data_IF_495299834332
#
_entry.id   IF_495299834332
#
_cell.length_a   1.000
_cell.length_b   1.000
_cell.length_c   1.000
_cell.angle_alpha   90.00
_cell.angle_beta   90.00
_cell.angle_gamma   90.00
#
_symmetry.space_group_name_H-M   'P 1'
#
loop_
_entity.id
_entity.type
_entity.pdbx_description
1 polymer ?
#
# COMPACT_ATOMS: atom_id res chain seq x y z
N UNK A 1 32.82 6.48 47.40
CA UNK A 1 32.78 8.19 47.58
C UNK A 1 31.63 8.92 47.97
N UNK A 2 30.66 9.38 48.84
CA UNK A 2 29.60 10.16 49.06
C UNK A 2 29.92 11.66 48.22
N UNK A 3 28.22 11.83 48.00
CA UNK A 3 28.08 13.39 47.59
C UNK A 3 26.64 13.04 47.92
N UNK A 4 25.60 13.35 48.54
CA UNK A 4 25.12 14.29 49.22
C UNK A 4 24.02 15.06 48.19
N UNK A 5 22.28 15.05 48.85
CA UNK A 5 21.34 15.96 48.44
C UNK A 5 21.68 17.11 48.89
N UNK A 6 20.89 18.21 48.04
CA UNK A 6 20.03 19.46 48.67
C UNK A 6 18.67 19.14 48.21
N UNK A 7 18.44 19.64 49.54
CA UNK A 7 17.33 20.15 49.58
C UNK A 7 16.74 21.20 49.91
N UNK A 8 15.75 21.98 49.03
CA UNK A 8 15.87 23.59 49.00
C UNK A 8 14.05 23.55 49.03
N UNK A 9 13.85 24.12 50.50
CA UNK A 9 12.10 24.45 51.03
C UNK A 9 11.94 25.97 50.81
N UNK A 10 11.22 26.33 50.01
CA UNK A 10 10.75 28.00 49.98
C UNK A 10 9.05 28.27 50.45
N UNK A 11 9.13 28.93 51.80
CA UNK A 11 8.44 29.30 52.30
C UNK A 11 7.21 30.36 51.41
N UNK A 12 5.88 30.09 51.98
CA UNK A 12 4.66 30.43 51.31
C UNK A 12 4.44 31.83 52.05
N UNK A 13 4.65 33.35 51.81
CA UNK A 13 4.06 34.36 52.35
C UNK A 13 2.96 34.92 51.93
N UNK A 14 2.01 34.66 53.05
CA UNK A 14 0.50 34.85 52.58
C UNK A 14 0.60 36.90 52.96
N UNK A 15 0.10 37.94 52.41
CA UNK A 15 -0.32 39.32 52.10
C UNK A 15 -1.53 38.94 51.84
N UNK A 16 -2.47 39.28 52.93
CA UNK A 16 -3.92 39.67 52.64
C UNK A 16 -4.07 41.26 52.58
N UNK A 17 -4.75 41.66 51.71
CA UNK A 17 -4.99 42.98 51.08
C UNK A 17 -6.32 43.04 50.87
N UNK A 18 -7.62 43.63 51.84
CA UNK A 18 -8.88 43.42 51.87
C UNK A 18 -9.12 44.97 51.39
N UNK A 19 -9.54 44.86 49.84
CA UNK A 19 -10.26 46.33 49.31
C UNK A 19 -11.73 46.01 49.14
N UNK A 20 -12.53 46.69 50.11
CA UNK A 20 -14.12 46.78 49.23
C UNK A 20 -14.18 47.72 48.22
N UNK A 21 -14.95 47.72 47.21
CA UNK A 21 -15.58 48.40 46.76
C UNK A 21 -16.24 47.96 45.38
N UNK A 22 -17.59 48.29 45.11
CA UNK A 22 -18.29 48.99 43.60
C UNK A 22 -18.67 47.35 42.72
N UNK A 23 -20.12 47.18 42.84
CA UNK A 23 -20.60 46.83 41.51
C UNK A 23 -20.22 47.86 40.39
N UNK A 24 -20.54 46.51 39.47
CA UNK A 24 -20.28 46.38 38.27
C UNK A 24 -20.91 44.80 37.55
N UNK A 25 -22.07 44.82 37.57
CA UNK A 25 -22.40 43.32 36.62
C UNK A 25 -21.57 43.35 35.30
N UNK A 26 -20.99 42.92 35.40
CA UNK A 26 -20.55 41.62 34.11
C UNK A 26 -20.66 40.55 33.56
N UNK A 27 -21.42 40.51 32.56
CA UNK A 27 -21.67 39.95 31.75
C UNK A 27 -20.37 38.45 31.18
N UNK A 28 -20.71 37.11 32.00
CA UNK A 28 -19.87 36.16 31.83
C UNK A 28 -20.26 35.39 30.73
N UNK A 29 -19.45 35.83 29.67
CA UNK A 29 -19.35 35.28 28.22
C UNK A 29 -18.78 33.72 28.95
N UNK A 30 -19.82 33.13 28.89
CA UNK A 30 -19.31 31.35 29.23
C UNK A 30 -18.99 31.47 27.44
N UNK A 31 -17.25 31.12 27.48
CA UNK A 31 -17.07 29.98 26.36
C UNK A 31 -17.27 28.73 26.35
N UNK A 32 -18.43 28.45 26.12
CA UNK A 32 -18.53 27.11 25.86
C UNK A 32 -17.11 26.29 25.14
N UNK A 33 -16.28 25.83 26.16
CA UNK A 33 -15.47 25.03 25.58
C UNK A 33 -15.69 23.84 24.92
N UNK A 34 -16.28 23.69 23.50
CA UNK A 34 -16.33 22.81 22.55
C UNK A 34 -15.59 21.47 22.80
N UNK A 35 -15.33 20.42 23.90
CA UNK A 35 -14.75 18.91 24.15
C UNK A 35 -14.86 18.60 22.74
N UNK A 36 -13.89 18.53 21.89
CA UNK A 36 -13.89 17.73 20.42
C UNK A 36 -13.57 16.33 21.34
N UNK A 37 -14.54 16.25 21.45
CA UNK A 37 -14.65 14.36 21.88
C UNK A 37 -14.42 13.76 20.15
N UNK A 38 -13.02 13.19 20.27
CA UNK A 38 -12.81 12.57 19.01
C UNK A 38 -14.06 11.27 19.12
N UNK A 39 -14.30 11.32 18.26
CA UNK A 39 -15.33 9.64 18.14
C UNK A 39 -14.73 8.78 17.64
N UNK A 40 -14.51 7.94 18.83
CA UNK A 40 -13.54 6.57 18.81
C UNK A 40 -14.28 5.72 16.99
N UNK A 41 -13.50 5.73 16.18
CA UNK A 41 -13.57 4.56 15.41
C UNK A 41 -14.12 3.38 15.91
N UNK A 42 -15.19 2.65 15.30
CA UNK A 42 -15.97 1.74 15.25
C UNK A 42 -15.00 1.05 14.61
N UNK A 43 -14.62 -0.37 15.36
CA UNK A 43 -13.78 -1.35 13.98
C UNK A 43 -14.18 -2.48 15.05
N UNK A 44 -14.81 -3.42 13.97
CA UNK A 44 -15.79 -4.39 14.19
C UNK A 44 -14.38 -5.52 15.48
N UNK A 45 -15.03 -6.40 15.92
CA UNK A 45 -13.92 -7.75 16.54
C UNK A 45 -13.19 -8.33 15.69
N UNK A 46 -14.50 -9.13 14.85
CA UNK A 46 -12.97 -9.60 13.54
C UNK A 46 -12.10 -8.88 12.72
N UNK A 47 -12.37 -7.35 12.60
CA UNK A 47 -11.08 -7.05 11.86
C UNK A 47 -10.29 -6.60 13.40
N UNK A 48 -10.77 -6.27 14.75
CA UNK A 48 -9.62 -6.53 15.51
C UNK A 48 -8.75 -7.49 15.51
N UNK A 49 -9.35 -8.74 16.16
CA UNK A 49 -8.55 -9.40 15.87
C UNK A 49 -7.27 -9.80 15.19
N UNK A 50 -8.03 -9.69 13.81
CA UNK A 50 -7.21 -9.68 12.79
C UNK A 50 -5.86 -8.96 12.72
N UNK A 51 -6.17 -7.43 13.20
CA UNK A 51 -4.92 -6.67 12.88
C UNK A 51 -4.26 -6.73 14.09
N UNK A 52 -4.86 -7.15 15.37
CA UNK A 52 -3.83 -7.66 15.97
C UNK A 52 -2.69 -8.64 16.20
N UNK A 53 -2.99 -9.47 15.74
CA UNK A 53 -2.55 -11.01 14.80
C UNK A 53 -1.34 -10.47 13.57
N UNK A 54 -1.81 -9.72 13.18
CA UNK A 54 -0.68 -9.59 12.23
C UNK A 54 0.26 -8.02 12.21
N UNK A 55 -0.19 -6.94 13.28
CA UNK A 55 0.85 -6.56 14.24
C UNK A 55 1.68 -7.82 15.06
N UNK A 56 1.44 -8.33 15.61
CA UNK A 56 1.96 -9.25 16.73
C UNK A 56 2.96 -10.43 15.72
N UNK A 57 2.81 -10.06 14.16
CA UNK A 57 3.54 -11.08 13.41
C UNK A 57 4.19 -9.97 12.46
N UNK A 58 4.44 -9.13 12.94
CA UNK A 58 5.44 -8.09 12.06
C UNK A 58 4.95 -6.95 11.27
N UNK A 59 3.22 -6.68 11.31
CA UNK A 59 2.76 -6.48 10.24
C UNK A 59 3.58 -5.38 9.28
N UNK A 60 3.78 -6.71 8.04
CA UNK A 60 4.55 -6.37 6.66
C UNK A 60 4.40 -5.20 6.09
N UNK A 61 3.34 -4.52 5.78
CA UNK A 61 3.36 -3.28 5.16
C UNK A 61 3.53 -2.09 5.57
N UNK A 62 3.49 -2.64 7.38
CA UNK A 62 4.03 -1.31 8.36
C UNK A 62 5.34 -1.33 8.44
N UNK A 63 6.02 -2.10 7.73
CA UNK A 63 7.56 -2.85 8.34
C UNK A 63 8.06 -2.17 7.57
N UNK A 64 9.56 -2.29 7.85
CA UNK A 64 11.10 -2.01 7.33
C UNK A 64 11.25 -2.85 6.24
N UNK A 65 11.12 -4.04 6.13
CA UNK A 65 11.39 -4.48 4.45
C UNK A 65 10.11 -4.67 3.58
N UNK A 66 9.46 -3.75 3.82
CA UNK A 66 8.23 -3.17 2.62
C UNK A 66 8.83 -1.71 1.69
N UNK A 67 8.87 -1.87 0.67
CA UNK A 67 8.13 -2.98 -0.49
C UNK A 67 9.34 -3.77 -0.85
N UNK A 68 9.21 -5.63 -0.66
CA UNK A 68 9.17 -6.92 -1.32
C UNK A 68 9.81 -6.66 -2.61
N UNK A 69 10.61 -5.40 -3.07
CA UNK A 69 10.43 -5.49 -4.93
C UNK A 69 12.07 -6.04 -5.44
N UNK A 70 12.26 -6.73 -6.03
CA UNK A 70 13.62 -7.10 -6.50
C UNK A 70 13.94 -6.64 -8.14
N UNK A 71 14.95 -6.09 -8.69
CA UNK A 71 15.13 -5.84 -9.75
C UNK A 71 15.52 -6.75 -11.41
N UNK A 72 14.96 -6.71 -12.31
CA UNK A 72 15.02 -8.33 -13.27
C UNK A 72 16.36 -8.40 -13.32
N UNK A 73 17.50 -7.36 -13.21
CA UNK A 73 19.17 -8.03 -13.55
C UNK A 73 19.86 -8.94 -12.48
N UNK A 74 19.14 -8.52 -10.90
CA UNK A 74 19.33 -9.69 -9.67
C UNK A 74 18.85 -10.61 -9.72
N UNK A 75 17.36 -10.77 -10.25
CA UNK A 75 16.82 -12.03 -10.82
C UNK A 75 17.77 -13.07 -11.61
N UNK A 76 18.45 -12.38 -12.67
CA UNK A 76 18.94 -12.91 -13.64
C UNK A 76 20.02 -13.56 -13.22
N UNK A 77 21.21 -12.07 -12.58
CA UNK A 77 22.30 -12.90 -11.57
C UNK A 77 21.59 -14.00 -10.53
N UNK A 78 21.35 -14.37 -10.21
CA UNK A 78 20.70 -15.19 -9.14
C UNK A 78 20.13 -15.95 -9.85
N UNK A 79 19.89 -16.37 -11.10
CA UNK A 79 19.30 -17.96 -11.64
C UNK A 79 20.81 -18.53 -11.76
N UNK A 80 19.99 -20.39 -11.44
CA UNK A 80 21.08 -21.62 -11.06
C UNK A 80 21.18 -21.67 -9.95
N UNK A 81 21.13 -20.51 -8.65
CA UNK A 81 21.17 -20.69 -7.48
C UNK A 81 19.86 -21.12 -6.60
N UNK A 82 19.90 -20.88 -5.01
CA UNK A 82 18.57 -20.99 -4.82
C UNK A 82 17.70 -20.14 -4.96
N UNK A 83 17.34 -20.14 -5.94
CA UNK A 83 15.71 -19.28 -6.15
C UNK A 83 14.81 -20.03 -6.68
N UNK A 84 13.55 -19.62 -6.82
CA UNK A 84 12.43 -20.00 -7.39
C UNK A 84 11.90 -18.97 -7.80
N UNK A 85 11.56 -19.07 -9.31
CA UNK A 85 10.28 -18.06 -9.90
C UNK A 85 9.36 -18.71 -10.38
N UNK A 86 8.50 -17.97 -10.16
CA UNK A 86 6.87 -18.31 -10.10
C UNK A 86 6.37 -17.16 -11.15
N UNK A 87 5.90 -17.63 -12.00
CA UNK A 87 5.20 -16.71 -13.35
C UNK A 87 3.75 -16.80 -13.12
N UNK A 88 3.05 -16.12 -12.86
CA UNK A 88 1.90 -15.64 -12.79
C UNK A 88 1.06 -15.45 -14.18
N UNK A 89 1.49 -15.16 -15.27
CA UNK A 89 0.63 -14.99 -16.65
C UNK A 89 0.68 -16.10 -17.00
N UNK A 90 -0.80 -16.00 -17.79
CA UNK A 90 -1.25 -16.61 -18.58
C UNK A 90 -0.42 -18.27 -19.26
N UNK A 91 -1.08 -18.81 -19.18
CA UNK A 91 -0.40 -20.61 -19.58
C UNK A 91 0.42 -19.86 -21.36
N UNK A 92 -0.66 -19.52 -22.01
CA UNK A 92 0.09 -19.17 -23.32
C UNK A 92 0.74 -18.05 -23.19
N UNK A 93 1.07 -16.58 -22.21
CA UNK A 93 2.06 -16.05 -22.17
C UNK A 93 3.21 -16.68 -22.13
N UNK A 94 3.03 -17.94 -20.98
CA UNK A 94 4.07 -18.37 -20.18
C UNK A 94 4.76 -19.09 -21.80
N UNK A 95 3.74 -19.75 -22.55
CA UNK A 95 4.63 -20.92 -23.84
C UNK A 95 5.36 -20.20 -24.39
N UNK A 96 4.85 -18.86 -25.25
CA UNK A 96 5.31 -17.95 -25.72
C UNK A 96 6.69 -17.22 -25.37
N UNK A 97 7.29 -17.53 -23.88
CA UNK A 97 8.64 -17.05 -23.57
C UNK A 97 8.68 -16.42 -22.27
N UNK A 98 9.48 -17.71 -21.28
CA UNK A 98 9.83 -16.83 -20.06
C UNK A 98 10.75 -16.91 -19.21
N UNK A 99 10.82 -16.71 -18.37
CA UNK A 99 12.44 -16.99 -17.04
C UNK A 99 12.65 -18.06 -17.45
N UNK A 100 13.96 -18.45 -17.77
CA UNK A 100 14.80 -19.75 -17.54
C UNK A 100 14.62 -20.63 -16.30
N UNK A 101 13.97 -21.89 -15.91
CA UNK A 101 13.58 -21.92 -14.77
C UNK A 101 12.33 -21.64 -14.54
N UNK A 102 12.02 -20.73 -14.36
CA UNK A 102 10.57 -20.18 -13.98
C UNK A 102 9.38 -21.85 -14.12
N UNK A 103 8.54 -21.21 -12.97
CA UNK A 103 7.26 -22.12 -13.25
C UNK A 103 6.19 -21.15 -13.60
N UNK A 104 5.20 -22.05 -13.74
CA UNK A 104 3.79 -21.47 -14.10
C UNK A 104 2.53 -21.50 -13.32
N UNK A 105 2.19 -21.08 -12.74
CA UNK A 105 1.07 -20.41 -11.73
C UNK A 105 -0.20 -19.61 -11.66
N UNK A 106 -1.14 -20.12 -12.17
CA UNK A 106 -1.93 -19.58 -11.50
C UNK A 106 -2.50 -18.83 -10.30
N UNK A 107 -2.71 -17.38 -10.09
CA UNK A 107 -3.19 -16.87 -8.73
C UNK A 107 -3.62 -17.95 -8.16
N UNK A 108 -4.97 -18.27 -7.91
CA UNK A 108 -5.75 -19.24 -7.63
C UNK A 108 -4.73 -20.54 -6.73
N UNK A 109 -4.22 -21.16 -7.70
CA UNK A 109 -3.30 -22.24 -7.27
C UNK A 109 -2.49 -21.59 -6.18
N UNK A 110 -2.18 -20.39 -6.11
CA UNK A 110 -0.86 -20.51 -5.14
C UNK A 110 -1.12 -20.87 -3.70
N UNK A 111 -2.01 -20.60 -3.05
CA UNK A 111 -2.26 -20.79 -1.41
C UNK A 111 -1.66 -22.31 -1.78
N UNK A 112 -2.34 -23.49 -2.22
CA UNK A 112 -2.01 -25.23 -2.19
C UNK A 112 -0.43 -25.40 -2.83
N UNK A 113 -0.14 -24.33 -3.53
CA UNK A 113 1.24 -25.05 -4.16
C UNK A 113 2.48 -24.13 -3.03
N UNK A 114 2.34 -23.13 -2.19
CA UNK A 114 2.83 -23.29 -1.20
C UNK A 114 2.95 -24.13 0.60
N UNK A 115 1.66 -24.32 0.39
CA UNK A 115 1.17 -24.69 1.41
C UNK A 115 2.09 -27.31 1.28
N UNK A 116 1.67 -27.28 0.22
CA UNK A 116 2.57 -28.57 -0.13
C UNK A 116 2.92 -28.97 -1.27
N UNK A 117 3.36 -27.80 -2.27
CA UNK A 117 3.42 -28.50 -3.55
C UNK A 117 4.92 -28.17 -3.82
N UNK A 118 5.46 -27.08 -3.01
CA UNK A 118 6.79 -26.97 -2.42
C UNK A 118 7.12 -26.96 -1.25
N UNK A 119 8.80 -26.63 -0.50
CA UNK A 119 9.22 -26.05 0.52
C UNK A 119 9.50 -24.64 0.37
N UNK A 120 8.72 -23.81 0.94
CA UNK A 120 8.90 -22.43 0.53
C UNK A 120 10.38 -22.17 1.16
N UNK A 121 10.32 -22.28 2.44
CA UNK A 121 11.76 -22.03 2.91
C UNK A 121 12.78 -22.76 3.05
N UNK A 122 12.92 -23.45 2.20
CA UNK A 122 14.26 -23.78 1.59
C UNK A 122 14.83 -22.83 0.38
N UNK A 123 14.35 -21.96 -0.28
CA UNK A 123 14.56 -21.20 -1.54
C UNK A 123 15.14 -20.02 -0.72
N UNK A 124 16.04 -19.53 -1.03
CA UNK A 124 16.53 -18.02 -0.71
C UNK A 124 15.38 -17.28 -0.67
N UNK A 125 15.06 -17.39 -1.82
CA UNK A 125 13.84 -16.41 -2.30
C UNK A 125 13.16 -16.91 -3.36
N UNK A 126 11.80 -17.06 -3.41
CA UNK A 126 10.77 -17.17 -4.53
C UNK A 126 10.54 -15.90 -4.78
N UNK A 127 10.41 -15.73 -6.21
CA UNK A 127 10.21 -14.31 -7.26
C UNK A 127 9.03 -14.69 -7.91
N UNK A 128 8.00 -13.36 -7.86
CA UNK A 128 6.68 -13.92 -8.33
C UNK A 128 7.10 -12.36 -9.79
N UNK A 129 6.52 -12.84 -10.72
CA UNK A 129 6.20 -12.29 -12.32
C UNK A 129 5.07 -12.34 -12.55
N UNK A 130 4.82 -10.77 -13.13
CA UNK A 130 3.50 -10.53 -13.49
C UNK A 130 3.80 -10.13 -15.00
N UNK A 131 2.75 -9.51 -15.99
CA UNK A 131 3.27 -8.61 -17.22
C UNK A 131 4.17 -7.36 -16.67
N UNK A 132 3.30 -6.68 -15.74
CA UNK A 132 3.82 -5.43 -15.47
C UNK A 132 4.52 -5.29 -13.95
N UNK A 133 4.54 -6.27 -13.38
CA UNK A 133 5.03 -5.96 -11.85
C UNK A 133 3.93 -6.09 -10.80
N UNK A 134 2.64 -5.42 -10.97
CA UNK A 134 1.81 -4.93 -10.30
C UNK A 134 1.07 -5.74 -10.00
N UNK A 135 0.22 -7.01 -10.16
CA UNK A 135 -0.58 -7.74 -9.96
C UNK A 135 0.63 -8.83 -9.31
N UNK A 136 1.79 -8.88 -9.42
CA UNK A 136 3.04 -9.68 -8.50
C UNK A 136 3.20 -9.15 -7.04
N UNK A 137 3.12 -7.98 -7.33
CA UNK A 137 3.26 -7.05 -6.07
C UNK A 137 2.00 -7.42 -4.88
N UNK A 138 0.67 -7.19 -5.19
CA UNK A 138 -0.38 -7.74 -4.83
C UNK A 138 -0.37 -8.91 -4.07
N UNK A 139 -0.06 -9.97 -5.01
CA UNK A 139 0.51 -11.52 -4.86
C UNK A 139 1.62 -11.50 -3.66
N UNK A 140 2.74 -10.77 -3.55
CA UNK A 140 3.53 -10.98 -3.02
C UNK A 140 3.09 -10.39 -1.58
N UNK A 141 2.19 -9.44 -1.57
CA UNK A 141 1.73 -8.96 -0.33
C UNK A 141 1.08 -10.11 0.40
N UNK A 142 0.06 -10.56 -0.31
CA UNK A 142 -0.57 -11.84 0.31
C UNK A 142 0.24 -12.27 0.75
N UNK A 143 1.33 -13.28 0.25
CA UNK A 143 1.90 -14.59 0.45
C UNK A 143 2.44 -13.91 1.82
N UNK A 144 3.09 -12.84 1.93
CA UNK A 144 4.21 -12.29 2.81
C UNK A 144 3.18 -12.34 4.19
N UNK A 145 2.31 -11.45 4.13
CA UNK A 145 1.25 -11.74 5.00
C UNK A 145 0.92 -13.00 5.93
N UNK A 146 1.27 -13.90 4.77
CA UNK A 146 0.61 -15.73 4.90
C UNK A 146 1.74 -16.03 6.04
N UNK A 147 2.68 -15.23 6.19
CA UNK A 147 4.41 -15.62 6.68
C UNK A 147 5.43 -16.12 5.74
N UNK A 148 5.53 -16.02 4.29
CA UNK A 148 6.28 -16.09 3.38
C UNK A 148 7.15 -15.35 3.65
N UNK A 149 8.11 -14.76 4.43
CA UNK A 149 9.18 -13.73 3.79
C UNK A 149 10.35 -13.66 3.03
N UNK A 150 10.03 -14.98 2.70
CA UNK A 150 11.07 -14.59 1.41
C UNK A 150 10.37 -14.66 0.28
N UNK A 151 9.16 -14.20 -0.27
CA UNK A 151 8.94 -13.82 -1.60
C UNK A 151 8.72 -12.45 -2.09
N UNK A 152 9.15 -12.34 -3.08
CA UNK A 152 9.50 -11.04 -4.17
C UNK A 152 8.83 -10.78 -4.97
N UNK A 153 8.72 -9.36 -5.38
CA UNK A 153 8.34 -8.56 -6.74
C UNK A 153 8.60 -8.68 -8.11
N UNK A 154 9.07 -9.38 -8.99
CA UNK A 154 10.06 -8.88 -9.85
C UNK A 154 9.57 -7.14 -10.55
N UNK A 155 10.44 -6.02 -10.05
CA UNK A 155 9.88 -4.69 -10.77
C UNK A 155 9.41 -4.30 -12.39
N UNK A 156 8.85 -4.10 -12.50
CA UNK A 156 8.50 -4.13 -13.36
C UNK A 156 7.75 -5.17 -14.52
N UNK A 157 7.89 -6.63 -13.67
CA UNK A 157 6.98 -7.50 -14.41
C UNK A 157 8.50 -8.49 -15.26
N UNK A 158 7.75 -8.72 -16.13
CA UNK A 158 8.24 -9.38 -17.92
C UNK A 158 8.54 -8.17 -18.44
N UNK A 159 8.21 -7.01 -18.53
CA UNK A 159 8.35 -5.52 -19.24
C UNK A 159 10.21 -5.39 -18.79
N UNK A 160 10.38 -5.58 -17.58
CA UNK A 160 11.97 -5.18 -17.14
C UNK A 160 13.10 -5.95 -17.93
N UNK A 161 12.29 -7.56 -18.20
CA UNK A 161 13.28 -8.64 -18.87
C UNK A 161 13.76 -8.29 -19.91
N UNK A 162 12.44 -8.18 -20.51
CA UNK A 162 12.76 -8.31 -22.16
C UNK A 162 12.14 -7.08 -23.32
N UNK A 163 12.64 -6.36 -23.66
CA UNK A 163 11.85 -5.65 -24.66
C UNK A 163 10.71 -5.83 -25.75
N UNK A 164 10.38 -6.79 -25.91
CA UNK A 164 9.34 -7.64 -26.37
C UNK A 164 8.00 -7.47 -25.64
N UNK A 165 8.05 -7.75 -23.75
CA UNK A 165 6.98 -7.37 -23.66
C UNK A 165 7.08 -5.84 -22.66
N UNK A 166 7.93 -5.25 -22.36
CA UNK A 166 8.07 -3.85 -22.39
C UNK A 166 7.18 -3.01 -23.79
N UNK A 167 7.29 -3.59 -24.92
CA UNK A 167 6.43 -2.41 -26.02
C UNK A 167 4.80 -3.38 -25.71
N UNK A 168 5.19 -4.50 -25.41
CA UNK A 168 3.87 -4.86 -25.08
C UNK A 168 2.34 -4.28 -24.43
N UNK A 169 3.31 -4.02 -22.94
CA UNK A 169 3.13 -3.50 -21.72
C UNK A 169 3.54 -2.03 -21.20
N UNK A 170 4.40 -1.92 -20.42
CA UNK A 170 4.96 -0.73 -19.88
C UNK A 170 5.11 0.49 -21.19
N UNK A 171 5.76 0.06 -22.20
CA UNK A 171 6.34 1.03 -22.76
C UNK A 171 4.73 1.61 -23.62
N UNK A 172 4.16 1.20 -23.87
CA UNK A 172 2.44 1.25 -24.74
C UNK A 172 1.42 1.80 -23.58
N UNK A 173 1.47 1.49 -22.16
CA UNK A 173 1.05 1.83 -20.93
C UNK A 173 0.86 3.45 -20.20
N UNK A 174 2.79 4.23 -20.74
CA UNK A 174 2.69 5.47 -20.51
C UNK A 174 2.06 6.55 -21.52
N UNK A 175 1.87 7.68 -20.44
CA UNK A 175 0.52 8.38 -21.07
C UNK A 175 0.81 9.82 -19.81
N UNK A 176 0.92 10.51 -20.77
CA UNK A 176 0.65 11.72 -20.01
C UNK A 176 -1.02 12.56 -20.44
N UNK A 177 -1.80 11.73 -20.77
CA UNK A 177 -3.20 12.63 -21.13
C UNK A 177 -3.62 13.16 -20.31
N UNK A 178 -3.94 12.96 -19.03
CA UNK A 178 -4.31 14.05 -17.99
C UNK A 178 -3.51 14.79 -16.99
N UNK A 179 -2.32 15.57 -17.52
CA UNK A 179 -1.54 15.91 -17.43
C UNK A 179 -2.08 17.84 -17.14
N UNK A 180 -3.29 17.97 -17.87
CA UNK A 180 -3.56 19.30 -17.82
C UNK A 180 -5.17 19.57 -16.29
N UNK A 181 -5.64 18.00 -15.96
CA UNK A 181 -6.36 17.86 -15.32
C UNK A 181 -6.56 17.47 -13.94
N UNK A 182 -4.74 17.72 -13.44
CA UNK A 182 -4.36 17.32 -12.21
C UNK A 182 -5.04 18.84 -10.99
N UNK A 183 -5.07 18.19 -9.93
CA UNK A 183 -5.01 18.88 -8.88
C UNK A 183 -4.01 19.01 -8.01
N UNK A 184 -3.87 20.56 -7.70
CA UNK A 184 -2.83 21.02 -6.24
C UNK A 184 -3.27 21.05 -5.06
N UNK A 185 -4.56 21.10 -5.03
CA UNK A 185 -5.08 21.56 -3.94
C UNK A 185 -4.96 20.50 -2.87
N UNK A 186 -5.00 20.71 -1.89
CA UNK A 186 -4.65 19.64 -0.49
C UNK A 186 -6.12 19.18 -0.17
N UNK A 187 -6.32 17.71 -0.79
CA UNK A 187 -7.47 17.32 0.37
C UNK A 187 -7.23 16.64 1.56
N UNK A 188 -8.34 17.23 2.64
CA UNK A 188 -7.69 16.83 3.90
C UNK A 188 -8.69 15.38 3.89
N UNK A 189 -7.74 14.56 4.97
CA UNK A 189 -8.14 13.09 4.78
C UNK A 189 -9.72 13.02 6.14
N UNK A 190 -10.93 12.83 5.79
CA UNK A 190 -11.66 12.16 6.49
C UNK A 190 -11.17 11.61 8.02
N UNK A 191 -12.17 12.36 9.22
CA UNK A 191 -11.87 11.76 10.21
C UNK A 191 -12.31 10.55 10.08
N UNK A 192 -11.47 9.65 11.58
CA UNK A 192 -11.62 8.43 11.69
C UNK A 192 -12.81 7.90 12.16
N UNK A 193 -13.47 7.04 11.04
CA UNK A 193 -14.95 6.67 11.23
C UNK A 193 -15.06 5.25 12.02
N UNK A 194 -14.36 4.15 11.59
CA UNK A 194 -14.48 2.83 11.45
C UNK A 194 -13.64 2.11 10.11
N UNK A 195 -13.67 1.45 10.09
CA UNK A 195 -13.28 0.18 9.07
C UNK A 195 -14.56 -1.05 8.39
N UNK A 196 -14.54 -1.53 7.64
CA UNK A 196 -15.24 -2.96 7.47
C UNK A 196 -15.31 -4.11 8.45
N UNK A 197 -16.58 -4.25 8.02
CA UNK A 197 -16.87 -5.38 9.84
C UNK A 197 -16.61 -6.47 8.97
N UNK A 198 -15.35 -7.49 9.05
CA UNK A 198 -15.41 -8.54 8.63
C UNK A 198 -16.34 -9.59 9.18
N UNK A 199 -17.21 -10.59 8.47
CA UNK A 199 -18.18 -11.48 8.80
C UNK A 199 -17.82 -13.19 8.50
N UNK A 200 -16.24 -13.40 9.07
CA UNK A 200 -16.22 -14.54 8.82
C UNK A 200 -16.59 -15.69 9.67
N UNK A 201 -17.34 -15.54 10.83
CA UNK A 201 -17.76 -15.85 11.97
C UNK A 201 -16.38 -16.60 12.86
N UNK A 202 -15.29 -16.43 12.88
CA UNK A 202 -14.57 -16.73 13.30
C UNK A 202 -13.75 -16.56 14.64
N UNK A 203 -13.25 -16.58 15.41
CA UNK A 203 -12.90 -16.25 16.75
C UNK A 203 -11.42 -16.38 17.24
N UNK A 204 -10.57 -16.26 16.16
CA UNK A 204 -9.22 -16.19 16.01
C UNK A 204 -8.27 -15.30 14.75
N UNK A 205 -7.48 -14.64 15.16
CA UNK A 205 -6.52 -13.46 14.28
C UNK A 205 -6.42 -14.43 12.92
N UNK A 206 -5.16 -15.45 13.58
CA UNK A 206 -4.97 -16.41 12.58
C UNK A 206 -5.63 -17.58 11.56
N UNK A 207 -6.72 -17.48 12.36
CA UNK A 207 -8.40 -18.17 11.18
C UNK A 207 -8.66 -17.45 10.83
N UNK A 208 -9.64 -15.73 10.95
CA UNK A 208 -9.48 -14.88 9.97
C UNK A 208 -8.99 -14.75 8.92
N UNK A 209 -7.24 -14.36 9.51
CA UNK A 209 -6.56 -14.02 8.36
C UNK A 209 -6.79 -15.28 7.36
N UNK A 210 -6.02 -16.37 7.41
CA UNK A 210 -6.62 -17.61 6.61
C UNK A 210 -7.43 -17.35 6.45
N UNK A 211 -8.63 -17.58 6.60
CA UNK A 211 -10.10 -17.26 5.81
C UNK A 211 -9.86 -16.31 4.62
N UNK A 212 -9.37 -14.98 4.95
CA UNK A 212 -9.79 -14.06 4.03
C UNK A 212 -8.22 -13.69 3.16
N UNK A 213 -7.32 -15.19 3.32
CA UNK A 213 -6.58 -15.39 2.46
C UNK A 213 -7.08 -16.00 1.22
N UNK A 214 -7.61 -17.02 1.88
CA UNK A 214 -8.12 -17.85 0.66
C UNK A 214 -9.45 -17.35 0.07
N UNK A 215 -10.05 -16.80 0.74
CA UNK A 215 -11.18 -15.98 -0.16
C UNK A 215 -10.89 -14.86 -1.31
N UNK A 216 -9.39 -14.26 -1.20
CA UNK A 216 -9.03 -13.33 -1.93
C UNK A 216 -8.21 -13.82 -3.06
N UNK A 217 -7.95 -15.50 -3.00
CA UNK A 217 -7.14 -16.01 -4.01
C UNK A 217 -8.07 -16.62 -4.63
N UNK A 218 -9.31 -16.69 -4.00
CA UNK A 218 -10.83 -17.73 -5.07
C UNK A 218 -11.23 -15.84 -5.74
N UNK A 219 -10.74 -14.98 -5.68
CA UNK A 219 -11.66 -13.79 -5.90
C UNK A 219 -10.78 -13.69 -7.05
N UNK A 220 -9.71 -14.15 -7.46
CA UNK A 220 -8.78 -13.76 -8.69
C UNK A 220 -8.13 -12.41 -8.85
N UNK A 221 -7.33 -12.30 -9.71
CA UNK A 221 -6.69 -11.10 -10.31
C UNK A 221 -7.74 -10.03 -11.21
N UNK A 222 -8.94 -10.44 -11.51
CA UNK A 222 -9.46 -9.70 -12.12
C UNK A 222 -9.86 -8.21 -11.88
N UNK A 223 -9.88 -7.94 -10.70
CA UNK A 223 -10.70 -6.77 -9.91
C UNK A 223 -9.54 -5.73 -9.28
N UNK A 224 -8.14 -6.40 -9.67
CA UNK A 224 -7.30 -5.77 -9.07
C UNK A 224 -6.69 -4.40 -9.32
N UNK A 225 -6.61 -4.30 -10.86
CA UNK A 225 -6.36 -2.92 -11.58
C UNK A 225 -7.66 -2.44 -11.85
N UNK A 226 -7.39 -0.91 -12.37
CA UNK A 226 -8.30 0.04 -12.56
C UNK A 226 -7.08 0.91 -13.50
N UNK A 227 -7.84 1.48 -14.52
CA UNK A 227 -7.67 2.56 -15.92
C UNK A 227 -7.54 4.04 -15.28
N UNK A 228 -6.48 4.64 -15.44
CA UNK A 228 -6.61 6.03 -14.95
C UNK A 228 -7.96 6.65 -16.43
N UNK A 229 -7.96 6.37 -17.23
CA UNK A 229 -9.68 6.41 -18.20
C UNK A 229 -10.60 6.15 -17.13
N UNK A 230 -10.42 5.22 -16.84
CA UNK A 230 -11.80 4.84 -15.65
C UNK A 230 -12.19 6.00 -14.50
N UNK A 231 -10.78 6.11 -13.89
CA UNK A 231 -10.48 7.12 -12.64
C UNK A 231 -11.19 8.58 -13.32
N UNK A 232 -10.41 8.83 -14.37
CA UNK A 232 -10.67 10.50 -14.92
C UNK A 232 -12.43 10.74 -15.12
N UNK A 233 -12.66 9.57 -15.99
CA UNK A 233 -14.04 10.17 -16.41
C UNK A 233 -14.88 10.43 -15.51
N UNK A 234 -14.75 9.84 -13.74
CA UNK A 234 -15.72 9.83 -13.05
C UNK A 234 -14.76 9.59 -11.42
N UNK A 235 -13.94 10.73 -11.12
CA UNK A 235 -13.00 10.46 -9.94
C UNK A 235 -14.03 10.83 -8.91
N UNK A 236 -15.52 11.59 -8.72
CA UNK A 236 -16.42 11.38 -7.61
C UNK A 236 -16.82 10.37 -7.37
N UNK A 237 -16.82 8.74 -8.04
CA UNK A 237 -17.59 7.72 -8.07
C UNK A 237 -16.12 6.67 -6.90
N UNK A 238 -15.54 7.36 -6.59
CA UNK A 238 -13.94 6.55 -5.66
C UNK A 238 -13.59 7.28 -4.79
N UNK A 239 -13.04 7.02 -3.88
CA UNK A 239 -11.95 6.93 -2.93
C UNK A 239 -10.69 7.05 -3.64
N UNK A 240 -9.81 8.32 -3.58
CA UNK A 240 -8.78 7.97 -4.25
C UNK A 240 -7.71 8.42 -3.30
N UNK A 241 -6.58 7.47 -3.21
CA UNK A 241 -5.65 7.49 -2.32
C UNK A 241 -4.12 7.74 -3.26
N UNK A 242 -3.72 8.56 -2.64
CA UNK A 242 -2.08 8.75 -2.92
C UNK A 242 -0.77 8.63 -1.95
N UNK A 243 -0.60 7.65 -2.67
CA UNK A 243 0.94 6.66 -1.35
C UNK A 243 2.73 7.90 -2.09
N UNK A 244 2.35 8.68 -2.82
CA UNK A 244 3.55 9.73 -2.81
C UNK A 244 4.01 10.87 -1.87
N UNK A 245 5.24 10.61 -2.36
CA UNK A 245 5.81 12.00 -1.33
C UNK A 245 4.66 13.16 -1.42
N UNK A 246 4.57 14.33 -0.19
CA UNK A 246 4.54 15.42 0.32
C UNK A 246 4.75 16.37 -1.06
N UNK A 247 5.42 16.70 -1.31
CA UNK A 247 6.21 17.10 -2.18
C UNK A 247 5.69 16.72 -3.67
N UNK A 248 5.62 15.80 -3.87
CA UNK A 248 4.92 15.23 -5.13
C UNK A 248 3.50 15.47 -5.58
N UNK A 249 2.73 15.06 -4.24
CA UNK A 249 1.14 14.96 -4.27
C UNK A 249 1.14 16.23 -4.69
N UNK A 250 1.25 17.42 -3.70
CA UNK A 250 1.04 18.92 -3.65
C UNK A 250 1.33 19.66 -5.31
N UNK A 251 2.69 19.10 -6.14
CA UNK A 251 2.78 19.21 -7.42
C UNK A 251 1.73 18.88 -8.63
N UNK A 252 0.48 18.05 -8.34
CA UNK A 252 -0.34 17.57 -8.84
C UNK A 252 -0.83 16.02 -8.71
N UNK A 253 -2.23 15.98 -8.72
CA UNK A 253 -2.61 14.22 -8.32
C UNK A 253 -4.17 14.32 -9.03
N UNK A 254 -4.58 13.13 -9.04
CA UNK A 254 -5.92 13.13 -9.59
C UNK A 254 -6.64 13.85 -8.54
N UNK A 255 -7.62 14.76 -9.00
CA UNK A 255 -8.90 15.28 -8.48
C UNK A 255 -9.74 14.40 -7.72
N UNK A 256 -9.81 15.31 -6.48
CA UNK A 256 -10.13 14.83 -4.79
C UNK A 256 -9.18 13.64 -4.30
N UNK A 257 -8.20 13.53 -4.90
CA UNK A 257 -7.37 12.32 -4.39
C UNK A 257 -6.76 12.82 -2.83
N UNK A 258 -6.68 11.76 -1.88
CA UNK A 258 -6.27 12.34 -0.57
C UNK A 258 -4.94 11.44 -0.61
N UNK A 259 -3.92 11.96 0.14
CA UNK A 259 -2.69 11.27 0.34
C UNK A 259 -2.77 11.09 1.86
N UNK A 260 -2.03 9.59 1.59
CA UNK A 260 -1.62 8.68 2.79
C UNK A 260 -0.24 8.79 2.80
N UNK A 261 0.48 8.86 3.85
CA UNK A 261 2.09 8.59 3.74
C UNK A 261 2.46 6.99 3.24
N UNK A 262 3.37 7.40 2.32
CA UNK A 262 4.16 6.10 1.74
C UNK A 262 4.65 5.21 3.15
N UNK A 263 4.35 4.07 3.55
CA UNK A 263 4.87 3.34 4.52
C UNK A 263 4.51 3.58 5.88
N UNK A 264 3.89 2.61 6.41
CA UNK A 264 3.04 3.14 7.83
C UNK A 264 1.95 4.18 8.54
N UNK A 265 1.15 4.28 7.54
CA UNK A 265 -0.29 4.54 7.06
C UNK A 265 -1.31 4.00 7.15
N UNK A 266 -1.40 2.86 6.39
CA UNK A 266 -2.07 1.86 6.68
C UNK A 266 -2.18 0.72 7.80
N UNK A 267 -1.48 1.32 8.61
CA UNK A 267 -1.45 0.43 10.25
C UNK A 267 -2.85 0.61 11.12
N UNK A 268 -2.34 0.22 12.44
CA UNK A 268 -4.06 0.08 13.38
C UNK A 268 -4.67 1.46 13.55
N UNK A 269 -3.46 2.40 13.77
CA UNK A 269 -3.63 3.17 15.05
C UNK A 269 -4.63 4.55 14.35
N UNK A 270 -4.58 4.90 13.11
CA UNK A 270 -5.62 6.23 12.80
C UNK A 270 -5.99 6.38 11.31
N UNK A 271 -5.22 5.88 10.18
CA UNK A 271 -4.89 5.99 9.08
C UNK A 271 -6.00 5.53 8.04
N UNK A 272 -6.15 4.52 8.66
CA UNK A 272 -6.44 3.28 8.03
C UNK A 272 -8.56 3.18 8.07
N UNK A 273 -8.71 3.26 9.60
CA UNK A 273 -10.06 4.15 9.99
C UNK A 273 -10.72 4.95 9.17
N UNK A 274 -9.41 5.94 8.47
CA UNK A 274 -10.27 7.39 7.97
C UNK A 274 -10.71 6.76 6.46
N UNK A 275 -10.44 5.69 5.97
CA UNK A 275 -10.76 5.75 4.24
C UNK A 275 -12.58 4.91 4.73
N UNK A 276 -13.02 5.69 3.35
CA UNK A 276 -14.50 5.37 3.67
C UNK A 276 -14.78 4.08 3.49
N UNK A 277 -16.21 3.48 3.75
CA UNK A 277 -16.00 2.01 3.77
C UNK A 277 -17.54 1.83 2.96
N UNK A 278 -18.22 3.10 2.05
CA UNK A 278 -19.42 2.64 1.23
C UNK A 278 -18.69 3.08 -0.27
N UNK A 279 -17.97 3.53 -0.40
CA UNK A 279 -17.40 3.56 -1.76
C UNK A 279 -16.05 2.71 -2.34
N UNK A 280 -15.84 2.38 -3.56
CA UNK A 280 -14.52 2.04 -3.52
C UNK A 280 -13.35 2.57 -4.01
N UNK A 281 -12.48 1.95 -3.39
CA UNK A 281 -11.25 2.85 -2.99
C UNK A 281 -10.18 2.32 -4.50
N UNK A 282 -9.64 3.48 -4.83
CA UNK A 282 -8.63 3.39 -5.68
C UNK A 282 -7.09 4.18 -5.19
N UNK A 283 -6.25 3.17 -5.26
CA UNK A 283 -4.85 3.41 -4.19
C UNK A 283 -3.69 3.64 -5.91
N UNK A 284 -2.82 4.37 -5.51
CA UNK A 284 -1.84 4.58 -6.86
C UNK A 284 -0.86 5.60 -5.57
N UNK A 285 0.83 5.34 -7.06
CA UNK A 285 1.76 5.77 -6.32
C UNK A 285 2.16 6.15 -7.76
N UNK A 286 3.69 6.08 -7.57
CA UNK A 286 4.71 6.90 -9.18
C UNK A 286 4.49 4.92 -10.05
N UNK A 287 4.63 4.13 -10.02
CA UNK A 287 4.39 2.94 -10.05
C UNK A 287 3.57 1.89 -10.10
N UNK A 288 2.56 2.28 -9.75
CA UNK A 288 1.64 1.22 -9.24
C UNK A 288 2.12 -0.25 -8.63
N UNK A 289 3.09 0.07 -7.93
CA UNK A 289 4.20 -1.16 -7.14
C UNK A 289 3.44 -1.30 -5.71
N UNK A 290 3.76 -0.27 -5.19
CA UNK A 290 3.55 0.15 -3.72
C UNK A 290 2.49 0.09 -3.54
N UNK A 291 1.18 0.56 -4.45
CA UNK A 291 -0.31 0.81 -4.31
C UNK A 291 -0.78 -0.77 -4.60
N UNK A 292 0.12 -1.29 -5.44
CA UNK A 292 -0.49 -2.93 -6.05
C UNK A 292 0.05 -3.86 -3.87
N UNK A 293 0.93 -3.94 -3.17
CA UNK A 293 0.47 -4.20 -1.85
C UNK A 293 -0.57 -3.68 -1.33
N UNK A 294 -0.57 -2.35 -0.72
CA UNK A 294 -1.57 -1.45 -0.25
C UNK A 294 -2.84 -1.85 -0.95
N UNK A 295 -3.04 -1.87 -1.77
CA UNK A 295 -4.73 -2.94 -2.34
C UNK A 295 -4.90 -4.15 -1.49
N UNK A 296 -3.68 -4.36 -1.41
CA UNK A 296 -3.72 -6.14 -0.82
C UNK A 296 -4.30 -6.56 0.31
N UNK A 297 -3.38 -5.38 1.07
CA UNK A 297 -3.37 -4.69 2.43
C UNK A 297 -4.97 -4.13 3.06
N UNK A 298 -5.41 -3.43 2.28
CA UNK A 298 -6.87 -3.17 1.95
C UNK A 298 -7.65 -4.01 1.71
N UNK A 299 -7.88 -5.23 0.81
CA UNK A 299 -8.89 -5.73 0.38
C UNK A 299 -8.53 -7.19 1.44
N UNK A 300 -7.49 -7.18 2.21
CA UNK A 300 -7.76 -8.30 3.21
C UNK A 300 -8.38 -7.68 4.51
N UNK A 301 -9.04 -6.75 4.91
CA UNK A 301 -9.56 -5.70 5.67
C UNK A 301 -11.33 -5.71 5.17
N UNK A 302 -11.22 -6.08 3.95
CA UNK A 302 -13.19 -5.68 2.99
C UNK A 302 -13.12 -4.96 2.71
N UNK A 303 -12.53 -4.35 2.53
CA UNK A 303 -12.33 -2.84 1.10
C UNK A 303 -12.67 -2.91 -0.41
N UNK A 304 -13.22 -2.75 -0.95
CA UNK A 304 -13.44 -2.77 -2.16
C UNK A 304 -12.25 -2.05 -2.90
N UNK A 305 -10.84 -2.22 -2.76
CA UNK A 305 -9.73 -1.81 -3.58
C UNK A 305 -9.16 -1.51 -4.48
N UNK A 306 -8.70 -1.11 -5.39
CA UNK A 306 -8.18 -1.09 -6.86
C UNK A 306 -6.87 -0.36 -6.55
N UNK A 307 -5.71 -0.80 -7.39
CA UNK A 307 -4.66 0.10 -7.52
C UNK A 307 -4.61 0.11 -8.94
N UNK A 308 -4.53 1.39 -9.19
CA UNK A 308 -4.07 2.10 -10.61
C UNK A 308 -3.05 1.64 -11.37
N UNK A 309 -3.29 1.18 -12.69
CA UNK A 309 -3.12 0.33 -13.55
C UNK A 309 -1.23 1.69 -13.86
N UNK A 310 -0.41 1.29 -14.16
CA UNK A 310 1.16 2.18 -14.31
C UNK A 310 0.94 3.47 -13.01
N UNK A 311 0.53 3.47 -12.05
CA UNK A 311 0.13 4.70 -11.64
C UNK A 311 0.25 5.91 -11.96
N UNK A 312 1.17 6.78 -11.90
CA UNK A 312 1.40 8.20 -12.13
C UNK A 312 1.49 7.98 -14.13
N UNK A 313 2.64 6.89 -13.73
CA UNK A 313 2.90 6.93 -15.45
C UNK A 313 1.73 6.65 -16.83
N UNK A 314 0.37 6.17 -15.59
CA UNK A 314 -0.52 6.10 -16.71
C UNK A 314 -1.03 7.10 -16.97
N UNK A 315 -0.59 8.50 -16.29
CA UNK A 315 -1.70 9.55 -16.93
C UNK A 315 -0.99 10.58 -17.10
N UNK A 316 -0.01 10.98 -15.93
CA UNK A 316 1.57 12.48 -15.95
C UNK A 316 2.88 11.79 -16.56
N UNK A 317 3.22 11.14 -17.16
CA UNK A 317 4.33 10.37 -17.54
C UNK A 317 5.35 11.63 -17.91
N UNK A 318 4.89 12.58 -19.02
CA UNK A 318 5.59 13.78 -19.12
C UNK A 318 6.34 14.49 -18.15
N UNK A 319 5.49 14.55 -17.12
CA UNK A 319 5.32 15.40 -15.70
C UNK A 319 6.73 14.62 -15.02
N UNK A 320 6.60 13.36 -15.09
CA UNK A 320 7.32 12.83 -14.10
C UNK A 320 8.50 12.34 -14.88
N UNK A 321 9.50 12.28 -16.37
CA UNK A 321 9.98 12.49 -17.16
C UNK A 321 10.76 14.01 -16.77
N UNK A 322 10.22 14.78 -16.84
CA UNK A 322 11.09 16.59 -16.84
C UNK A 322 11.36 15.85 -15.08
N UNK A 323 10.71 15.91 -13.97
CA UNK A 323 11.27 16.26 -12.95
C UNK A 323 11.91 14.64 -12.08
N UNK A 324 12.35 14.10 -12.95
CA UNK A 324 12.96 12.75 -12.92
C UNK A 324 13.84 13.19 -11.43
N UNK A 325 13.40 13.31 -10.38
CA UNK A 325 14.40 13.87 -9.03
C UNK A 325 14.66 12.88 -8.11
N UNK A 326 13.67 12.47 -7.64
CA UNK A 326 13.55 11.40 -6.68
C UNK A 326 13.17 9.80 -7.08
N UNK A 327 13.58 8.78 -6.13
CA UNK A 327 12.77 7.84 -5.98
C UNK A 327 11.86 7.13 -6.09
N UNK A 328 11.34 7.87 -6.08
CA UNK A 328 9.66 7.99 -5.48
C UNK A 328 8.90 8.03 -7.21
N UNK A 329 9.57 8.70 -8.03
CA UNK A 329 9.09 9.36 -9.20
C UNK A 329 10.00 8.36 -10.35
N UNK A 330 9.55 7.36 -10.30
CA UNK A 330 10.49 6.84 -11.29
C UNK A 330 9.61 6.38 -12.35
N UNK A 331 9.87 7.15 -14.16
CA UNK A 331 9.19 7.58 -15.01
C UNK A 331 9.68 5.63 -15.57
N UNK A 332 9.02 4.52 -16.29
CA UNK A 332 9.30 3.43 -16.88
C UNK A 332 9.77 4.30 -18.09
N UNK A 333 11.14 3.69 -18.58
CA UNK A 333 11.70 4.07 -19.53
C UNK A 333 13.00 2.81 -20.44
N UNK A 334 13.37 3.42 -21.67
CA UNK A 334 14.09 1.94 -22.49
C UNK A 334 15.33 1.48 -21.65
N UNK A 335 15.40 3.02 -20.83
CA UNK A 335 16.50 2.27 -19.86
C UNK A 335 16.70 1.03 -18.37
N UNK A 336 15.17 0.82 -18.41
CA UNK A 336 14.50 -0.32 -17.65
C UNK A 336 14.68 -1.53 -17.92
N UNK A 337 14.83 -1.53 -19.03
CA UNK A 337 14.36 -2.63 -20.09
C UNK A 337 15.73 -3.28 -20.24
N UNK A 338 16.20 -4.73 -19.94
CA UNK A 338 17.08 -5.79 -20.28
C UNK A 338 16.60 -6.18 -20.91
N UNK A 339 17.49 -6.95 -21.79
CA UNK A 339 17.65 -7.97 -23.09
C UNK A 339 17.58 -9.47 -23.00
N UNK A 340 17.08 -9.28 -21.56
CA UNK A 340 17.73 -11.07 -21.28
C UNK A 340 17.15 -11.96 -21.85
N UNK A 341 17.79 -13.45 -22.43
CA UNK A 341 17.03 -14.56 -22.80
C UNK A 341 15.31 -14.88 -22.16
N UNK A 342 15.09 -15.40 -23.42
CA UNK A 342 13.44 -16.05 -22.87
C UNK A 342 13.18 -17.59 -23.39
N UNK A 343 13.15 -18.57 -22.79
CA UNK A 343 12.76 -19.78 -22.78
C UNK A 343 11.29 -19.87 -23.73
N UNK A 344 11.11 -20.76 -24.18
CA UNK A 344 10.10 -21.74 -24.47
C UNK A 344 9.74 -22.73 -23.71
#
# INVERSE_FOLDING_TARGET
>A
MKRQYYSIFFFLLLVILSVTGCKGEKTENKQETVQNVKKQAIIGTETSLLLKDLKENGDYVNSKVFPSLIKASIVNESLGKNILVVDLRSSKQFSEGHIRGAVNKKFEELPSYFETGIKPFEYDKIILVSEDGQVSCYTTCLLRLMGYGNVYSMRWGMSAWNKKYAEQEWLKGVSGKYESDLENTVNERPPSIGMPALKTGLLSGPDIGTSRFRKLFEEGTGNILITADEVFINPQKYYIINLDRKDKYEDGHIPGAVRYKPEGTLGFTDEMSSIPTDKPVVVYCGTGHNSGFATAYLRLFGYDAHTLKYGNNGFMYNKMVKQRTALSWLPFTSADVNNFEVVK
#
